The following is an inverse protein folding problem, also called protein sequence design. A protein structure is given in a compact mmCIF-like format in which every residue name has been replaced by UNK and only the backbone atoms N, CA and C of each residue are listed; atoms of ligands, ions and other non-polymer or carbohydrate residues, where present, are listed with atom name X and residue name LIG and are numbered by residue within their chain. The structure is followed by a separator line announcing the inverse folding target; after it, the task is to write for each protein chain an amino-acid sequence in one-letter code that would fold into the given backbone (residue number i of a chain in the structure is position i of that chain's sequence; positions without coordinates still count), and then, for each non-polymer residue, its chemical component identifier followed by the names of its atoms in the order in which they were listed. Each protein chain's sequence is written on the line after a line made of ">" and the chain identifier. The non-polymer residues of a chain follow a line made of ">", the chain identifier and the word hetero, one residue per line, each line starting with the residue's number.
data_IF_299592532258
#
_entry.id   IF_299592532258
#
_cell.length_a   1.000
_cell.length_b   1.000
_cell.length_c   1.000
_cell.angle_alpha   90.00
_cell.angle_beta   90.00
_cell.angle_gamma   90.00
#
_symmetry.space_group_name_H-M   'P 1'
#
loop_
_entity.id
_entity.type
_entity.pdbx_description
1 polymer ?
#
# COMPACT_ATOMS: atom_id res chain seq x y z
N UNK A 1 -52.24 25.50 -39.16
CA UNK A 1 -51.01 25.30 -38.14
C UNK A 1 -50.47 25.78 -37.13
N UNK A 2 -50.93 25.17 -35.92
CA UNK A 2 -49.92 26.08 -34.69
C UNK A 2 -49.13 25.26 -34.22
N UNK A 3 -48.11 26.40 -33.94
CA UNK A 3 -46.82 25.45 -33.50
C UNK A 3 -47.13 25.44 -32.10
N UNK A 4 -46.78 24.30 -31.36
CA UNK A 4 -46.37 24.13 -30.09
C UNK A 4 -44.89 24.66 -29.44
N UNK A 5 -45.35 25.46 -28.12
CA UNK A 5 -44.06 26.09 -27.74
C UNK A 5 -43.09 24.80 -26.55
N UNK A 6 -42.31 24.40 -26.97
CA UNK A 6 -41.20 23.38 -25.95
C UNK A 6 -41.12 24.28 -24.24
N UNK A 7 -41.72 23.58 -23.12
CA UNK A 7 -41.43 24.18 -21.77
C UNK A 7 -39.79 23.81 -21.62
N UNK A 8 -39.33 24.76 -20.66
CA UNK A 8 -37.75 25.05 -20.24
C UNK A 8 -37.55 23.70 -19.49
N UNK A 9 -36.53 23.51 -19.46
CA UNK A 9 -36.20 22.64 -18.63
C UNK A 9 -35.58 23.54 -17.47
N UNK A 10 -36.15 23.44 -15.87
CA UNK A 10 -35.39 24.03 -15.03
C UNK A 10 -34.15 22.70 -14.46
N UNK A 11 -33.70 23.54 -14.09
CA UNK A 11 -32.17 23.30 -13.13
C UNK A 11 -32.45 23.33 -12.02
N UNK A 12 -32.74 22.30 -11.64
CA UNK A 12 -32.33 21.67 -10.39
C UNK A 12 -30.93 21.87 -9.82
N UNK A 13 -30.01 22.28 -8.99
CA UNK A 13 -28.99 22.47 -8.13
C UNK A 13 -29.43 21.10 -7.05
N UNK A 14 -28.38 20.03 -7.14
CA UNK A 14 -28.74 18.77 -6.29
C UNK A 14 -27.78 19.04 -5.32
N UNK A 15 -28.41 19.17 -3.88
CA UNK A 15 -27.79 19.34 -3.07
C UNK A 15 -27.12 17.91 -2.61
N UNK A 16 -25.97 17.68 -1.97
CA UNK A 16 -25.31 16.06 -1.39
C UNK A 16 -26.23 16.09 -0.49
N UNK A 17 -26.50 14.87 -0.02
CA UNK A 17 -27.40 14.05 1.15
C UNK A 17 -26.27 12.90 1.08
N UNK A 18 -25.40 13.04 2.49
CA UNK A 18 -24.99 11.61 3.86
C UNK A 18 -26.04 10.80 3.88
N UNK A 19 -25.63 10.06 3.54
CA UNK A 19 -26.30 8.31 4.65
C UNK A 19 -25.63 7.70 4.90
N UNK A 20 -25.65 7.50 6.25
CA UNK A 20 -25.06 6.73 7.37
C UNK A 20 -25.94 5.26 7.39
N UNK A 21 -25.37 4.52 7.80
CA UNK A 21 -25.73 3.08 8.13
C UNK A 21 -24.73 2.66 9.27
N UNK A 22 -25.63 1.94 9.85
CA UNK A 22 -24.96 1.26 11.53
C UNK A 22 -24.90 0.00 11.19
N UNK A 23 -23.90 -0.83 12.26
CA UNK A 23 -24.49 -2.19 12.71
C UNK A 23 -23.99 -3.36 12.02
N UNK A 24 -23.25 -4.16 12.41
CA UNK A 24 -22.53 -4.81 13.26
C UNK A 24 -20.83 -5.73 12.75
N UNK A 25 -20.31 -5.39 13.88
CA UNK A 25 -18.75 -5.93 14.07
C UNK A 25 -17.89 -5.91 13.34
N UNK A 26 -16.56 -5.79 14.16
CA UNK A 26 -15.03 -5.13 14.09
C UNK A 26 -14.75 -6.09 12.82
N UNK A 27 -13.99 -5.29 11.74
CA UNK A 27 -13.05 -5.96 11.28
C UNK A 27 -12.06 -4.51 10.84
N UNK A 28 -10.92 -4.55 11.27
CA UNK A 28 -10.15 -2.86 10.96
C UNK A 28 -10.65 -2.34 9.68
N UNK A 29 -10.61 -0.78 9.50
CA UNK A 29 -10.81 -0.38 8.29
C UNK A 29 -9.89 0.14 7.15
N UNK A 30 -9.98 -0.97 6.46
CA UNK A 30 -9.37 -0.49 4.96
C UNK A 30 -9.89 0.99 4.76
N UNK A 31 -8.42 1.95 4.57
CA UNK A 31 -9.53 3.41 4.54
C UNK A 31 -10.40 3.04 3.26
N UNK A 32 -11.55 4.14 4.11
CA UNK A 32 -12.71 3.78 2.64
C UNK A 32 -12.48 5.09 1.81
N UNK A 33 -11.89 5.26 0.88
CA UNK A 33 -11.56 6.22 -0.46
C UNK A 33 -12.86 6.97 -0.50
N UNK A 34 -13.65 7.96 0.06
CA UNK A 34 -14.94 8.50 0.16
C UNK A 34 -15.54 9.13 -0.46
N UNK A 35 -14.51 9.75 -1.83
CA UNK A 35 -14.54 10.85 -3.01
C UNK A 35 -14.59 10.24 -3.95
N UNK A 36 -15.12 10.68 -5.12
CA UNK A 36 -15.87 10.41 -6.35
C UNK A 36 -14.65 11.78 -7.16
N UNK A 37 -13.18 11.25 -6.51
CA UNK A 37 -11.77 11.85 -7.01
C UNK A 37 -11.22 11.29 -8.03
N UNK A 38 -10.56 11.88 -8.91
CA UNK A 38 -9.97 11.97 -10.03
C UNK A 38 -8.52 10.50 -9.64
N UNK A 39 -8.15 9.34 -9.62
CA UNK A 39 -7.50 8.69 -9.27
C UNK A 39 -6.57 8.04 -10.29
N UNK A 40 -5.34 9.48 -10.13
CA UNK A 40 -4.19 9.30 -11.10
C UNK A 40 -3.23 8.13 -10.66
N UNK A 41 -3.42 6.68 -11.32
CA UNK A 41 -2.86 6.18 -11.91
C UNK A 41 -1.46 6.16 -12.50
N UNK A 42 -0.23 6.30 -11.07
CA UNK A 42 1.30 6.30 -11.97
C UNK A 42 2.19 5.33 -11.35
N UNK A 43 2.87 4.15 -12.32
CA UNK A 43 3.76 3.31 -11.46
C UNK A 43 5.03 3.69 -12.03
N UNK A 44 6.02 3.62 -10.58
CA UNK A 44 7.43 3.98 -11.04
C UNK A 44 8.69 3.54 -11.89
N UNK A 45 9.93 3.44 -12.18
CA UNK A 45 10.79 2.77 -13.14
C UNK A 45 11.95 2.00 -12.59
N UNK A 46 12.20 2.30 -11.09
CA UNK A 46 12.97 1.37 -10.45
C UNK A 46 12.16 0.29 -9.45
N UNK A 47 10.99 0.18 -9.18
CA UNK A 47 10.33 -0.88 -8.27
C UNK A 47 8.91 -1.07 -9.23
N UNK A 48 9.19 -1.38 -10.22
CA UNK A 48 8.46 -2.56 -10.74
C UNK A 48 8.85 -3.80 -11.70
N UNK A 49 10.02 -4.07 -10.82
CA UNK A 49 10.61 -5.37 -10.81
C UNK A 49 9.95 -5.92 -10.79
N UNK A 50 9.65 -6.92 -11.55
CA UNK A 50 9.05 -8.71 -11.12
C UNK A 50 10.28 -8.91 -10.01
N UNK A 51 9.73 -9.47 -9.06
CA UNK A 51 10.06 -10.43 -7.88
C UNK A 51 10.41 -11.50 -8.65
N UNK A 52 10.90 -12.65 -7.54
CA UNK A 52 11.13 -13.81 -7.92
C UNK A 52 10.06 -14.63 -8.39
N UNK A 53 8.84 -14.35 -8.18
CA UNK A 53 7.71 -14.90 -8.45
C UNK A 53 6.74 -14.33 -9.17
N UNK A 54 6.75 -13.79 -10.10
CA UNK A 54 6.06 -12.97 -11.07
C UNK A 54 5.67 -14.33 -11.99
N UNK A 55 4.52 -14.83 -12.48
CA UNK A 55 4.58 -15.67 -13.61
C UNK A 55 4.67 -14.92 -15.24
N UNK A 56 4.66 -13.96 -14.90
CA UNK A 56 4.51 -12.96 -16.38
C UNK A 56 5.86 -12.16 -17.01
N UNK A 57 6.59 -12.44 -16.17
CA UNK A 57 7.93 -10.96 -16.41
C UNK A 57 9.10 -11.83 -15.41
N UNK A 58 10.18 -11.52 -16.33
CA UNK A 58 11.78 -12.51 -15.92
C UNK A 58 11.53 -11.40 -14.20
N UNK A 59 12.67 -12.33 -13.60
CA UNK A 59 13.18 -11.34 -12.31
C UNK A 59 13.98 -9.89 -12.40
N UNK A 60 13.32 -8.87 -11.87
CA UNK A 60 14.08 -7.47 -13.03
C UNK A 60 13.78 -6.74 -13.65
N UNK A 61 12.34 -7.54 -14.19
CA UNK A 61 12.02 -7.30 -15.76
C UNK A 61 10.79 -5.89 -15.27
N UNK A 62 10.44 -4.78 -15.93
CA UNK A 62 9.50 -3.93 -15.83
C UNK A 62 8.45 -4.66 -16.46
N UNK A 63 7.33 -5.08 -14.82
CA UNK A 63 6.37 -5.03 -15.09
C UNK A 63 5.11 -4.04 -14.39
N UNK A 64 4.28 -3.43 -14.80
CA UNK A 64 3.47 -2.24 -14.23
C UNK A 64 2.00 -2.60 -13.60
N UNK A 65 1.72 -3.84 -13.62
CA UNK A 65 0.33 -4.89 -12.78
C UNK A 65 1.05 -6.55 -12.38
N UNK A 66 0.49 -7.11 -11.38
CA UNK A 66 0.72 -8.11 -10.80
C UNK A 66 -0.62 -9.46 -11.15
N UNK A 67 -0.97 -10.32 -12.00
CA UNK A 67 -2.13 -10.60 -12.12
C UNK A 67 -2.30 -12.02 -11.63
N UNK A 68 -2.76 -12.12 -10.40
CA UNK A 68 -3.05 -13.81 -9.58
C UNK A 68 -4.19 -13.63 -10.06
N UNK A 69 -4.46 -15.27 -10.18
CA UNK A 69 -5.79 -16.00 -10.54
C UNK A 69 -6.08 -16.49 -8.99
N UNK A 70 -7.06 -16.55 -8.84
CA UNK A 70 -7.88 -16.68 -7.21
C UNK A 70 -9.33 -17.66 -7.05
N UNK A 71 -8.73 -18.32 -6.34
CA UNK A 71 -10.46 -18.79 -6.13
C UNK A 71 -11.18 -18.13 -4.69
N UNK A 72 -12.42 -18.58 -4.59
CA UNK A 72 -13.47 -17.95 -3.64
C UNK A 72 -14.03 -18.69 -2.38
N UNK A 73 -13.85 -18.25 -1.23
CA UNK A 73 -15.33 -19.06 -0.64
C UNK A 73 -14.30 -20.34 -0.52
N UNK A 74 -12.82 -20.39 -0.38
CA UNK A 74 -12.32 -21.78 0.07
C UNK A 74 -12.48 -22.38 1.77
N UNK A 75 -12.98 -23.05 2.17
CA UNK A 75 -13.18 -23.55 3.35
C UNK A 75 -13.99 -23.26 4.09
N UNK A 76 -14.41 -23.25 5.59
CA UNK A 76 -15.32 -22.52 6.50
C UNK A 76 -15.19 -21.14 6.45
N UNK A 77 -14.09 -20.38 6.40
CA UNK A 77 -13.71 -19.20 6.77
C UNK A 77 -14.07 -18.60 5.49
N UNK A 78 -14.99 -19.19 4.18
CA UNK A 78 -14.09 -18.54 3.08
C UNK A 78 -13.35 -17.38 2.62
N UNK A 79 -12.36 -17.94 2.48
CA UNK A 79 -10.71 -17.16 2.17
C UNK A 79 -10.61 -17.03 0.92
N UNK A 80 -10.04 -16.15 0.44
CA UNK A 80 -9.27 -16.44 -0.88
C UNK A 80 -7.84 -16.17 -0.92
N UNK A 81 -7.84 -17.60 -1.85
CA UNK A 81 -6.76 -18.45 -2.07
C UNK A 81 -6.04 -18.18 -3.62
N UNK A 82 -4.66 -17.77 -3.75
CA UNK A 82 -4.43 -18.02 -5.30
C UNK A 82 -4.26 -19.27 -5.78
N UNK A 83 -4.90 -19.73 -7.14
CA UNK A 83 -4.48 -20.57 -7.89
C UNK A 83 -3.22 -20.50 -8.50
N UNK A 84 -2.69 -21.57 -7.72
CA UNK A 84 -1.38 -21.96 -7.70
C UNK A 84 -1.13 -22.77 -9.04
N UNK A 85 -2.32 -23.48 -9.70
CA UNK A 85 -1.91 -23.71 -10.92
C UNK A 85 -2.05 -22.73 -12.05
N UNK A 86 -3.55 -22.24 -12.14
CA UNK A 86 -3.53 -21.37 -12.99
C UNK A 86 -2.53 -19.99 -13.06
N UNK A 87 -2.02 -19.58 -12.15
CA UNK A 87 -0.97 -18.43 -11.61
C UNK A 87 0.65 -19.16 -12.18
N UNK A 88 0.75 -20.25 -11.27
CA UNK A 88 2.50 -20.78 -11.39
C UNK A 88 2.46 -21.98 -12.02
N UNK A 89 1.61 -22.62 -12.88
CA UNK A 89 1.40 -23.76 -13.67
C UNK A 89 1.61 -25.01 -12.67
N UNK A 90 1.53 -24.78 -11.65
CA UNK A 90 1.56 -25.43 -10.58
C UNK A 90 0.69 -26.73 -9.84
N UNK A 91 0.56 -27.71 -9.28
CA UNK A 91 -0.42 -28.60 -8.81
C UNK A 91 -1.32 -27.89 -7.97
N UNK A 92 -2.66 -27.71 -7.91
CA UNK A 92 -3.34 -26.90 -7.11
C UNK A 92 -4.63 -27.98 -6.30
N UNK A 93 -4.67 -28.46 -5.03
CA UNK A 93 -5.69 -28.80 -4.53
C UNK A 93 -7.07 -28.83 -4.81
N UNK A 94 -7.86 -27.39 -4.76
CA UNK A 94 -8.85 -26.81 -5.43
C UNK A 94 -9.24 -27.17 -6.73
N UNK A 95 -8.21 -27.15 -7.25
CA UNK A 95 -8.73 -27.41 -9.04
C UNK A 95 -8.56 -28.75 -9.16
N UNK A 96 -7.79 -30.09 -8.44
CA UNK A 96 -8.59 -31.21 -8.25
C UNK A 96 -9.54 -31.75 -7.75
N UNK A 97 -10.10 -31.07 -6.78
CA UNK A 97 -11.47 -31.18 -6.16
C UNK A 97 -12.24 -30.62 -7.12
N UNK A 98 -12.60 -29.36 -7.71
CA UNK A 98 -13.25 -28.80 -8.11
C UNK A 98 -13.56 -30.46 -9.71
N UNK A 99 -12.42 -30.79 -10.15
CA UNK A 99 -12.84 -32.02 -11.28
C UNK A 99 -13.43 -32.89 -10.68
N UNK A 100 -12.64 -32.83 -9.73
CA UNK A 100 -13.41 -34.66 -8.55
C UNK A 100 -15.05 -33.76 -8.33
N UNK A 101 -15.39 -33.15 -8.11
CA UNK A 101 -17.17 -32.26 -7.63
C UNK A 101 -17.94 -32.67 -9.39
N UNK A 102 -17.10 -32.48 -10.42
CA UNK A 102 -17.53 -32.25 -12.06
C UNK A 102 -17.66 -33.98 -12.00
N UNK A 103 -16.68 -34.62 -11.87
CA UNK A 103 -16.85 -35.88 -11.77
C UNK A 103 -17.64 -36.96 -11.62
N UNK A 104 -18.09 -36.50 -9.91
CA UNK A 104 -19.19 -37.24 -9.07
C UNK A 104 -20.22 -36.31 -9.22
N UNK A 105 -20.81 -35.53 -10.15
CA UNK A 105 -21.70 -35.04 -10.55
C UNK A 105 -22.63 -33.95 -9.17
N UNK A 106 -21.56 -33.38 -8.68
CA UNK A 106 -22.02 -32.53 -7.93
C UNK A 106 -23.01 -31.34 -8.07
N UNK A 107 -23.78 -30.25 -7.55
CA UNK A 107 -24.77 -29.27 -7.68
C UNK A 107 -23.51 -28.31 -8.49
N UNK A 108 -24.25 -27.55 -9.48
CA UNK A 108 -23.56 -27.07 -10.25
C UNK A 108 -22.79 -25.39 -9.67
N UNK A 109 -23.82 -25.24 -8.81
CA UNK A 109 -24.20 -24.11 -7.94
C UNK A 109 -22.48 -23.83 -7.25
N UNK A 110 -22.22 -25.29 -6.48
CA UNK A 110 -21.09 -25.62 -5.64
C UNK A 110 -19.59 -25.39 -6.39
N UNK A 111 -20.04 -26.26 -7.33
CA UNK A 111 -18.37 -26.04 -8.58
C UNK A 111 -18.07 -24.96 -9.07
N UNK A 112 -19.72 -23.96 -9.24
CA UNK A 112 -19.40 -22.46 -9.77
C UNK A 112 -18.66 -21.70 -8.32
N UNK A 113 -19.04 -22.20 -6.92
CA UNK A 113 -18.56 -21.24 -6.32
C UNK A 113 -17.14 -21.66 -6.01
N UNK A 114 -16.60 -22.50 -6.03
CA UNK A 114 -15.28 -23.00 -5.99
C UNK A 114 -14.34 -23.14 -7.04
N UNK A 115 -14.57 -23.14 -7.97
CA UNK A 115 -14.10 -22.65 -9.59
C UNK A 115 -13.23 -21.17 -9.56
N UNK A 116 -11.93 -21.32 -9.97
CA UNK A 116 -10.89 -20.32 -9.96
C UNK A 116 -11.86 -19.76 -11.06
N UNK A 117 -11.32 -18.26 -10.85
CA UNK A 117 -12.07 -16.89 -11.32
C UNK A 117 -12.01 -17.06 -12.67
N UNK A 118 -12.72 -16.42 -13.88
CA UNK A 118 -12.00 -16.55 -15.21
C UNK A 118 -11.04 -15.35 -15.15
N UNK A 119 -11.34 -14.35 -14.90
CA UNK A 119 -10.88 -13.29 -14.91
C UNK A 119 -10.03 -13.26 -13.82
N UNK A 120 -8.39 -12.62 -14.03
CA UNK A 120 -7.61 -12.57 -13.10
C UNK A 120 -7.80 -11.28 -11.92
N UNK A 121 -7.28 -11.34 -10.69
CA UNK A 121 -7.07 -9.90 -10.47
C UNK A 121 -6.17 -8.72 -10.89
N UNK A 122 -6.01 -7.89 -10.76
CA UNK A 122 -4.98 -6.89 -10.93
C UNK A 122 -4.43 -6.09 -10.02
N UNK A 123 -2.93 -6.49 -9.20
CA UNK A 123 -2.14 -5.21 -8.02
C UNK A 123 -1.61 -4.45 -8.92
N UNK A 124 -2.05 -3.44 -8.58
CA UNK A 124 -0.56 -2.10 -8.99
C UNK A 124 -0.22 -1.37 -7.80
N UNK A 125 0.96 -1.09 -7.64
CA UNK A 125 1.14 0.33 -7.17
C UNK A 125 0.67 1.40 -7.97
N UNK A 126 0.22 2.35 -6.84
CA UNK A 126 -0.68 4.14 -7.29
C UNK A 126 -0.18 4.22 -6.72
N UNK A 127 -0.41 6.00 -6.94
CA UNK A 127 0.31 7.25 -6.13
C UNK A 127 -0.62 8.19 -6.62
N UNK A 128 -1.72 8.39 -6.12
CA UNK A 128 -2.80 9.54 -5.83
C UNK A 128 -2.15 10.91 -5.81
N UNK A 129 -2.51 11.75 -6.60
CA UNK A 129 -2.30 13.03 -7.21
C UNK A 129 -3.62 14.28 -6.66
N UNK A 130 -4.43 13.79 -6.24
CA UNK A 130 -5.75 14.79 -6.24
C UNK A 130 -5.49 15.78 -5.17
N UNK A 131 -4.52 16.18 -4.22
CA UNK A 131 -4.09 17.39 -3.89
C UNK A 131 -4.60 16.95 -2.08
N UNK A 132 -5.04 15.78 -2.00
CA UNK A 132 -6.14 15.01 -1.06
C UNK A 132 -4.59 14.75 0.34
N UNK A 133 -5.60 13.83 0.84
CA UNK A 133 -4.57 13.44 1.91
C UNK A 133 -3.99 12.11 1.18
N UNK A 134 -4.57 11.54 0.91
CA UNK A 134 -3.71 10.45 -0.02
C UNK A 134 -2.70 10.40 -0.82
N UNK A 135 -2.81 11.62 -1.31
CA UNK A 135 -1.36 12.19 -1.96
C UNK A 135 -0.09 12.24 -1.01
N UNK A 136 -0.20 12.37 0.73
CA UNK A 136 0.19 12.55 1.54
C UNK A 136 1.06 11.09 2.43
N UNK A 137 0.28 9.83 1.57
CA UNK A 137 0.38 8.81 1.74
C UNK A 137 1.25 7.71 0.82
N UNK A 138 1.80 8.61 -0.24
CA UNK A 138 2.52 8.18 -0.78
C UNK A 138 1.54 6.73 -1.96
N UNK A 139 2.83 6.02 -2.01
CA UNK A 139 2.29 4.94 -3.28
C UNK A 139 1.64 3.74 -2.26
N UNK A 140 0.59 3.55 -2.48
CA UNK A 140 -0.59 2.52 -2.19
C UNK A 140 -0.29 1.24 -3.18
N UNK A 141 -0.69 0.66 -2.65
CA UNK A 141 -1.41 -0.91 -3.09
C UNK A 141 -2.97 -1.13 -3.85
N UNK A 142 -3.55 -1.12 -4.87
CA UNK A 142 -4.44 -0.69 -5.59
C UNK A 142 -5.23 -2.74 -6.19
N UNK A 143 -6.03 -2.84 -5.66
CA UNK A 143 -6.62 -4.25 -6.33
C UNK A 143 -7.50 -3.94 -6.92
N UNK A 144 -7.59 -4.12 -8.36
CA UNK A 144 -8.62 -4.60 -8.76
C UNK A 144 -9.36 -5.87 -9.83
N UNK A 145 -10.20 -5.78 -10.30
CA UNK A 145 -10.55 -6.79 -11.38
C UNK A 145 -9.80 -6.48 -12.59
N UNK A 146 -9.53 -7.32 -13.18
CA UNK A 146 -8.84 -7.72 -14.91
C UNK A 146 -9.92 -7.38 -15.66
N UNK A 147 -10.93 -7.25 -15.54
CA UNK A 147 -12.51 -6.68 -16.55
C UNK A 147 -12.11 -5.32 -16.26
N UNK A 148 -12.59 -5.18 -15.18
CA UNK A 148 -13.00 -3.64 -14.75
C UNK A 148 -12.02 -2.21 -14.94
N UNK A 149 -10.85 -3.05 -14.50
CA UNK A 149 -9.47 -1.89 -15.10
C UNK A 149 -8.41 -2.20 -15.90
N UNK A 150 -7.90 -3.39 -15.78
CA UNK A 150 -6.81 -3.42 -16.50
C UNK A 150 -6.86 -3.53 -18.04
N UNK A 151 -8.28 -4.63 -18.47
CA UNK A 151 -8.84 -4.55 -19.89
C UNK A 151 -9.32 -3.34 -20.45
N UNK A 152 -9.66 -2.04 -19.64
CA UNK A 152 -9.77 -0.79 -20.02
C UNK A 152 -8.64 -0.18 -20.38
N UNK A 153 -7.53 0.05 -19.31
CA UNK A 153 -6.18 0.01 -19.43
C UNK A 153 -5.17 -0.17 -20.60
N UNK A 154 -5.50 -1.38 -21.19
CA UNK A 154 -5.08 -2.12 -22.40
C UNK A 154 -5.50 -1.71 -23.65
N UNK A 155 -7.03 -1.58 -23.33
CA UNK A 155 -7.90 -0.93 -24.51
C UNK A 155 -7.26 0.32 -25.28
N UNK A 156 -7.20 1.12 -24.18
CA UNK A 156 -6.60 2.56 -24.12
C UNK A 156 -4.94 2.49 -24.48
N UNK A 157 -4.60 1.58 -23.81
CA UNK A 157 -3.26 1.91 -24.63
C UNK A 157 -2.86 1.31 -26.21
N UNK A 158 -3.73 0.03 -26.15
CA UNK A 158 -3.92 -0.32 -27.76
C UNK A 158 -4.03 0.50 -28.78
N UNK A 159 -3.59 1.19 -29.49
CA UNK A 159 -4.59 2.04 -30.51
C UNK A 159 -5.19 1.18 -31.76
N UNK A 160 -6.19 1.45 -32.04
CA UNK A 160 -7.34 0.48 -32.82
C UNK A 160 -6.55 0.71 -33.72
N UNK A 161 -6.06 -0.37 -34.80
CA UNK A 161 -5.85 -0.53 -35.97
C UNK A 161 -6.91 -0.73 -37.12
N UNK A 162 -7.51 0.87 -37.89
CA UNK A 162 -8.48 0.68 -38.90
C UNK A 162 -8.29 0.02 -39.34
N UNK A 163 -9.32 -0.59 -39.97
CA UNK A 163 -8.99 -1.79 -41.67
C UNK A 163 -8.56 -1.13 -42.41
N UNK A 164 -7.46 -1.11 -43.55
CA UNK A 164 -6.62 -0.75 -44.53
C UNK A 164 -5.51 0.66 -44.31
N UNK A 165 -5.42 0.38 -42.79
CA UNK A 165 -4.23 1.62 -42.52
C UNK A 165 -3.50 0.41 -42.15
N UNK A 166 -1.91 0.96 -42.38
CA UNK A 166 -0.86 0.23 -41.82
C UNK A 166 -0.91 -0.07 -40.31
N UNK A 167 -0.59 -0.83 -39.70
CA UNK A 167 -0.42 -1.07 -38.35
C UNK A 167 0.04 0.09 -37.76
N UNK A 168 0.22 1.30 -36.68
CA UNK A 168 0.89 1.61 -36.35
C UNK A 168 1.46 1.15 -34.98
N UNK A 169 2.58 0.72 -34.52
CA UNK A 169 2.81 -0.25 -33.63
C UNK A 169 2.97 0.86 -32.14
N UNK A 170 1.60 1.56 -31.88
CA UNK A 170 1.64 2.57 -31.04
C UNK A 170 1.30 2.17 -29.70
N UNK A 171 1.81 1.35 -28.68
CA UNK A 171 1.22 1.05 -27.05
C UNK A 171 2.25 2.38 -27.00
N UNK A 172 0.68 2.66 -26.05
CA UNK A 172 1.15 4.25 -25.31
C UNK A 172 1.68 3.43 -24.00
N UNK A 173 2.79 4.05 -23.76
CA UNK A 173 3.29 3.69 -22.41
C UNK A 173 3.39 4.16 -21.06
N UNK A 174 1.94 4.56 -20.93
CA UNK A 174 1.52 5.01 -19.82
C UNK A 174 1.72 4.92 -18.56
N UNK A 175 2.39 3.71 -18.59
CA UNK A 175 3.34 3.34 -16.97
C UNK A 175 4.60 3.84 -17.09
N UNK A 176 5.28 4.30 -17.76
CA UNK A 176 6.57 5.00 -17.44
C UNK A 176 7.12 6.39 -16.50
N UNK A 177 7.79 6.53 -15.39
CA UNK A 177 7.89 7.48 -14.67
C UNK A 177 8.23 8.70 -15.23
N UNK A 178 8.86 8.95 -16.79
CA UNK A 178 9.07 9.78 -16.97
C UNK A 178 8.09 10.74 -17.71
N UNK A 179 8.32 12.33 -18.17
CA UNK A 179 7.10 12.84 -18.61
C UNK A 179 6.23 11.95 -20.06
N UNK A 180 7.37 10.93 -20.29
CA UNK A 180 6.51 10.42 -21.83
C UNK A 180 5.26 9.10 -21.27
N UNK A 181 5.52 9.05 -19.88
CA UNK A 181 4.19 8.44 -19.21
C UNK A 181 2.58 9.29 -19.35
N UNK A 182 1.70 8.77 -18.64
CA UNK A 182 0.41 8.76 -18.44
C UNK A 182 -0.23 8.90 -17.01
N UNK A 183 -0.89 10.16 -16.91
CA UNK A 183 -1.64 9.45 -16.22
C UNK A 183 -2.70 9.06 -15.90
N UNK A 184 -3.65 8.34 -15.56
CA UNK A 184 -4.67 6.90 -15.72
C UNK A 184 -5.78 7.97 -14.83
N UNK A 185 -6.76 7.92 -15.44
CA UNK A 185 -8.21 9.10 -14.73
C UNK A 185 -9.28 7.76 -14.99
N UNK A 186 -10.16 7.85 -14.28
CA UNK A 186 -10.99 6.74 -13.85
C UNK A 186 -12.28 7.46 -12.96
N UNK A 187 -13.49 7.32 -13.49
CA UNK A 187 -14.87 7.29 -11.95
C UNK A 187 -15.20 6.02 -11.40
N UNK A 188 -14.84 6.45 -10.28
CA UNK A 188 -15.31 5.19 -9.35
C UNK A 188 -17.24 5.32 -9.16
N UNK A 189 -18.08 4.55 -9.71
CA UNK A 189 -19.32 4.40 -9.50
C UNK A 189 -19.98 3.40 -8.31
N UNK A 190 -19.15 2.32 -8.18
CA UNK A 190 -19.22 1.94 -7.04
C UNK A 190 -18.39 1.08 -6.66
N UNK A 191 -18.00 0.32 -5.58
CA UNK A 191 -16.80 -0.52 -4.87
C UNK A 191 -16.27 -1.32 -6.01
N UNK A 192 -16.38 -1.51 -7.24
CA UNK A 192 -16.52 -2.57 -7.84
C UNK A 192 -15.92 -2.01 -9.33
N UNK A 193 -16.93 -0.99 -9.54
CA UNK A 193 -16.88 -0.44 -10.89
C UNK A 193 -16.10 1.01 -11.30
N UNK A 194 -15.73 0.59 -12.08
CA UNK A 194 -14.77 2.21 -12.49
C UNK A 194 -15.15 2.37 -14.14
N UNK A 195 -15.20 3.78 -14.27
CA UNK A 195 -16.22 4.04 -15.62
C UNK A 195 -15.03 4.89 -16.82
N UNK A 196 -15.32 5.83 -17.24
CA UNK A 196 -14.48 7.12 -18.15
C UNK A 196 -12.88 6.87 -17.87
N UNK A 197 -12.31 5.59 -17.88
CA UNK A 197 -10.95 5.43 -18.32
C UNK A 197 -10.44 6.54 -19.11
N UNK A 198 -9.40 7.28 -18.81
CA UNK A 198 -8.51 7.70 -19.86
C UNK A 198 -7.46 8.21 -19.62
N UNK A 199 -6.38 8.48 -20.54
CA UNK A 199 -4.99 8.78 -20.09
C UNK A 199 -4.94 10.94 -20.80
N UNK A 200 -4.42 11.27 -19.67
CA UNK A 200 -4.11 12.23 -20.23
C UNK A 200 -2.08 12.54 -19.87
N UNK A 201 -1.57 13.60 -20.39
CA UNK A 201 -0.15 13.77 -20.45
C UNK A 201 0.20 14.05 -18.62
N UNK A 202 1.37 13.82 -18.13
CA UNK A 202 1.78 14.11 -16.98
C UNK A 202 2.86 15.70 -17.18
N UNK A 203 2.38 16.49 -16.46
CA UNK A 203 3.06 17.90 -16.19
C UNK A 203 4.45 17.34 -15.65
N UNK A 204 4.41 16.61 -14.94
CA UNK A 204 6.05 16.34 -14.46
C UNK A 204 6.50 14.85 -13.97
N UNK A 205 7.16 13.95 -13.95
CA UNK A 205 7.70 12.94 -13.97
C UNK A 205 7.73 12.53 -12.10
N UNK A 206 7.29 11.41 -12.12
CA UNK A 206 7.14 10.91 -10.46
C UNK A 206 8.81 11.21 -10.02
N UNK A 207 8.42 12.01 -8.46
CA UNK A 207 9.72 12.32 -7.87
C UNK A 207 10.13 11.08 -7.45
N UNK A 208 11.78 10.70 -7.58
CA UNK A 208 12.35 9.54 -6.95
C UNK A 208 12.44 9.36 -5.66
N UNK A 209 11.74 9.98 -4.62
CA UNK A 209 11.09 9.87 -3.27
C UNK A 209 10.22 8.87 -3.33
N UNK A 210 9.01 9.16 -3.91
CA UNK A 210 7.88 8.41 -4.02
C UNK A 210 8.44 7.43 -5.10
N UNK A 211 9.09 7.32 -6.21
CA UNK A 211 9.32 5.75 -6.30
C UNK A 211 10.71 4.57 -5.85
N UNK A 212 10.94 5.09 -4.76
CA UNK A 212 11.71 4.42 -3.55
C UNK A 212 10.53 3.62 -2.96
N UNK A 213 9.46 3.92 -2.48
CA UNK A 213 7.80 3.67 -1.52
C UNK A 213 7.63 2.39 -2.32
N UNK A 214 7.62 2.33 -3.31
CA UNK A 214 6.61 1.14 -4.19
C UNK A 214 7.27 -0.37 -4.32
N UNK A 215 6.12 -1.31 -3.75
CA UNK A 215 6.30 -2.31 -3.57
C UNK A 215 6.56 -3.26 -4.68
N UNK A 216 7.39 -4.84 -4.04
CA UNK A 216 7.12 -5.64 -5.28
C UNK A 216 5.97 -6.41 -4.98
N UNK A 217 5.37 -6.49 -5.75
CA UNK A 217 3.94 -6.94 -6.04
C UNK A 217 3.56 -8.29 -5.55
N UNK A 218 4.36 -8.86 -6.34
CA UNK A 218 4.42 -10.75 -5.90
C UNK A 218 4.78 -11.09 -4.96
N UNK A 219 6.06 -10.50 -4.01
CA UNK A 219 6.50 -10.57 -2.94
C UNK A 219 5.48 -10.42 -1.94
N UNK A 220 4.57 -9.31 -1.80
CA UNK A 220 3.35 -9.31 -0.72
C UNK A 220 2.50 -10.08 -0.68
N UNK A 221 2.45 -11.03 -1.80
CA UNK A 221 1.52 -12.04 -1.68
C UNK A 221 2.01 -13.46 -1.12
N UNK A 222 1.11 -13.80 -0.45
CA UNK A 222 0.97 -15.08 0.33
C UNK A 222 0.86 -16.41 -0.25
N UNK A 223 1.60 -17.11 -1.33
CA UNK A 223 1.77 -18.51 -1.99
C UNK A 223 1.38 -19.54 -1.11
N UNK A 224 0.41 -19.86 -1.03
CA UNK A 224 0.57 -20.94 -0.16
C UNK A 224 0.96 -22.65 -0.82
N UNK A 225 1.50 -23.57 0.10
CA UNK A 225 1.81 -24.61 -0.29
C UNK A 225 0.78 -25.50 -0.49
N UNK A 226 0.82 -26.78 -1.54
CA UNK A 226 0.07 -27.31 -1.28
C UNK A 226 -0.88 -28.14 -0.68
N UNK A 227 0.04 -28.17 0.58
CA UNK A 227 -0.41 -29.03 1.96
C UNK A 227 -1.79 -27.70 2.67
N UNK A 228 -0.98 -26.52 2.69
CA UNK A 228 -1.98 -25.02 3.07
C UNK A 228 -2.72 -25.08 2.83
N UNK A 229 -2.99 -25.15 1.20
CA UNK A 229 -4.24 -25.09 0.22
C UNK A 229 -5.10 -26.00 0.39
N UNK A 230 -4.95 -27.10 0.55
CA UNK A 230 -5.50 -28.48 1.00
C UNK A 230 -6.25 -28.45 2.58
N UNK A 231 -5.66 -27.92 3.34
CA UNK A 231 -6.16 -27.72 4.78
C UNK A 231 -7.19 -26.60 4.56
N UNK A 232 -6.90 -25.32 4.19
CA UNK A 232 -7.63 -24.22 4.24
C UNK A 232 -9.11 -24.92 3.07
N UNK A 233 -9.10 -25.67 2.27
CA UNK A 233 -10.19 -25.91 1.52
C UNK A 233 -10.88 -27.42 2.45
N UNK A 234 -10.26 -27.85 3.55
CA UNK A 234 -11.37 -28.97 4.00
C UNK A 234 -11.32 -28.52 5.38
N UNK A 235 -10.97 -27.14 6.09
CA UNK A 235 -11.31 -26.60 7.21
C UNK A 235 -10.41 -27.17 8.00
N UNK A 236 -9.26 -27.99 7.68
CA UNK A 236 -8.52 -28.44 8.93
C UNK A 236 -7.58 -27.51 9.20
N UNK A 237 -7.69 -26.28 9.52
CA UNK A 237 -6.90 -25.28 10.52
C UNK A 237 -6.44 -25.90 11.04
N UNK A 238 -5.19 -26.51 11.37
CA UNK A 238 -4.33 -26.45 12.55
C UNK A 238 -3.80 -25.15 13.10
N UNK A 239 -4.96 -24.33 13.66
CA UNK A 239 -4.21 -23.03 13.63
C UNK A 239 -4.07 -22.92 15.30
N UNK A 240 -3.79 -23.95 16.02
CA UNK A 240 -3.24 -24.01 17.19
C UNK A 240 -2.03 -24.24 17.77
N UNK A 241 -1.09 -24.07 16.95
CA UNK A 241 0.53 -23.52 17.21
C UNK A 241 1.64 -22.85 16.19
N UNK A 242 1.69 -22.12 16.32
CA UNK A 242 3.29 -21.38 16.07
C UNK A 242 3.18 -20.13 15.60
N UNK A 243 3.19 -19.09 16.21
CA UNK A 243 3.89 -18.22 16.36
C UNK A 243 5.19 -18.19 15.38
N UNK A 244 5.45 -17.95 14.56
CA UNK A 244 6.90 -17.84 13.47
C UNK A 244 8.12 -17.83 13.97
N UNK A 245 8.44 -17.10 15.65
CA UNK A 245 9.81 -17.49 16.14
C UNK A 245 9.56 -18.33 16.95
N UNK A 246 11.27 -19.10 15.98
CA UNK A 246 11.65 -20.45 16.42
C UNK A 246 11.28 -21.84 16.53
N UNK A 247 11.13 -21.93 15.36
CA UNK A 247 11.57 -23.31 15.14
C UNK A 247 12.23 -23.91 13.52
N UNK A 248 13.31 -23.09 13.42
CA UNK A 248 14.42 -23.70 12.47
C UNK A 248 15.28 -24.96 13.27
N UNK A 249 14.55 -25.85 12.66
CA UNK A 249 15.24 -27.20 12.73
C UNK A 249 15.52 -27.61 11.34
N UNK A 250 16.04 -27.63 10.29
CA UNK A 250 16.94 -28.35 9.42
C UNK A 250 18.07 -27.61 8.17
N UNK A 251 19.24 -27.53 8.38
CA UNK A 251 20.21 -27.00 7.69
C UNK A 251 20.31 -27.00 6.21
N UNK A 252 19.91 -25.31 6.03
CA UNK A 252 20.79 -24.69 5.35
C UNK A 252 21.28 -23.26 5.50
N UNK A 253 22.34 -23.08 5.92
CA UNK A 253 23.25 -21.66 5.50
C UNK A 253 22.54 -20.84 6.28
N UNK A 254 22.35 -20.80 7.68
CA UNK A 254 22.03 -19.08 7.95
C UNK A 254 23.24 -18.36 8.02
N UNK A 255 23.13 -17.81 6.86
CA UNK A 255 24.11 -16.47 7.10
C UNK A 255 23.47 -15.59 8.44
N UNK A 256 24.21 -16.13 9.24
CA UNK A 256 23.99 -14.91 10.44
C UNK A 256 24.17 -13.62 10.11
N UNK A 257 23.08 -12.66 10.46
CA UNK A 257 23.45 -11.63 10.03
C UNK A 257 24.01 -11.21 10.93
N UNK A 258 25.57 -10.45 10.82
CA UNK A 258 26.33 -9.90 11.82
C UNK A 258 25.87 -8.33 11.73
N UNK A 259 25.41 -8.07 13.40
CA UNK A 259 25.16 -6.83 13.88
C UNK A 259 26.27 -5.58 13.24
N UNK A 260 25.56 -4.79 13.32
CA UNK A 260 26.03 -3.58 12.57
C UNK A 260 27.61 -3.26 13.87
N UNK A 261 27.60 -3.32 15.12
CA UNK A 261 28.30 -3.29 15.88
C UNK A 261 29.58 -4.37 15.68
N UNK A 262 28.94 -5.67 15.43
CA UNK A 262 30.17 -6.81 15.24
C UNK A 262 30.72 -6.44 14.00
N UNK A 263 30.44 -5.75 12.98
CA UNK A 263 31.02 -4.57 11.52
C UNK A 263 31.55 -4.09 11.32
N UNK A 264 31.62 -3.36 12.28
CA UNK A 264 32.46 -2.03 12.86
C UNK A 264 33.72 -2.58 13.65
N UNK A 265 33.58 -3.02 14.75
CA UNK A 265 34.82 -3.59 15.26
C UNK A 265 35.42 -4.37 14.77
N UNK A 266 35.36 -5.14 13.66
CA UNK A 266 36.38 -5.85 12.52
C UNK A 266 36.65 -5.04 11.67
N UNK A 267 36.47 -3.49 11.64
CA UNK A 267 37.07 -2.51 10.75
C UNK A 267 37.99 -1.95 11.44
N UNK A 268 39.58 -1.02 10.66
CA UNK A 268 40.52 -1.05 10.86
C UNK A 268 39.81 0.85 11.38
N UNK A 269 41.14 1.56 11.47
CA UNK A 269 40.56 2.92 12.29
C UNK A 269 40.60 3.92 10.54
N UNK A 270 41.23 3.61 9.52
CA UNK A 270 40.97 4.00 8.13
C UNK A 270 39.82 3.52 7.74
N UNK A 271 39.25 2.54 7.90
CA UNK A 271 37.40 1.66 7.45
C UNK A 271 36.77 2.54 7.88
N UNK A 272 36.73 2.79 9.54
CA UNK A 272 35.78 3.42 10.32
C UNK A 272 36.01 5.28 9.51
N UNK A 273 37.01 5.29 9.11
CA UNK A 273 36.75 7.42 8.68
C UNK A 273 35.98 7.00 7.23
N UNK A 274 35.93 6.36 6.08
CA UNK A 274 35.30 6.19 5.47
C UNK A 274 33.70 5.68 5.32
N UNK A 275 34.12 4.72 6.00
CA UNK A 275 32.10 4.75 6.64
C UNK A 275 31.47 5.82 6.90
N UNK A 276 32.52 7.02 8.18
CA UNK A 276 31.58 8.39 8.43
C UNK A 276 31.90 9.22 7.44
N UNK A 277 32.59 8.92 6.20
CA UNK A 277 32.71 9.69 5.10
C UNK A 277 31.37 9.16 3.96
N UNK A 278 31.22 8.20 3.77
CA UNK A 278 30.01 7.59 2.95
C UNK A 278 28.60 7.94 3.28
N UNK A 279 28.45 7.48 5.26
CA UNK A 279 27.47 7.64 5.74
C UNK A 279 27.24 9.38 5.85
N UNK A 280 28.00 10.06 6.16
CA UNK A 280 28.14 11.87 6.21
C UNK A 280 27.63 11.95 7.52
N UNK A 281 28.23 11.19 8.58
CA UNK A 281 28.31 11.15 9.48
C UNK A 281 27.77 12.65 10.67
N UNK A 282 29.26 13.36 9.98
CA UNK A 282 29.52 14.66 10.29
C UNK A 282 30.52 14.87 11.53
N UNK A 283 31.05 13.68 11.95
CA UNK A 283 31.70 13.12 13.21
C UNK A 283 33.23 13.72 12.70
N UNK A 284 33.79 14.35 13.20
CA UNK A 284 35.50 14.95 13.57
C UNK A 284 36.45 13.86 14.38
N UNK A 285 36.67 13.11 13.34
CA UNK A 285 37.90 12.05 14.70
C UNK A 285 39.38 13.10 14.70
N UNK A 286 39.53 12.75 15.96
CA UNK A 286 40.40 13.41 16.99
C UNK A 286 41.54 11.65 16.61
N UNK A 287 43.01 12.52 16.51
CA UNK A 287 44.18 11.18 16.41
C UNK A 287 44.59 10.45 17.96
N UNK A 288 43.45 11.08 18.66
CA UNK A 288 43.96 10.46 20.33
C UNK A 288 42.99 9.45 20.97
N UNK A 289 41.43 9.42 19.84
CA UNK A 289 40.54 8.67 20.27
C UNK A 289 41.03 7.02 19.72
N UNK A 290 40.68 6.05 20.80
CA UNK A 290 41.07 4.79 20.29
C UNK A 290 39.71 4.06 19.23
N UNK A 291 40.35 2.69 19.00
CA UNK A 291 39.19 2.43 18.04
C UNK A 291 37.98 2.09 18.40
N UNK A 292 37.92 1.71 19.50
CA UNK A 292 36.44 1.54 20.30
C UNK A 292 35.32 2.63 20.30
N UNK A 293 36.37 3.85 20.72
CA UNK A 293 35.86 5.05 21.06
C UNK A 293 35.07 5.55 19.93
N UNK A 294 35.47 5.10 18.89
CA UNK A 294 34.91 5.87 17.44
C UNK A 294 34.21 4.94 16.65
N UNK A 295 33.70 3.62 17.04
CA UNK A 295 32.73 3.12 17.26
C UNK A 295 31.78 3.19 17.95
N UNK A 296 32.00 3.75 19.06
CA UNK A 296 30.54 4.06 20.07
C UNK A 296 30.17 5.53 19.28
N UNK A 297 30.60 6.29 18.76
CA UNK A 297 30.28 7.60 18.59
C UNK A 297 29.71 7.07 17.31
N UNK A 298 30.17 6.63 16.28
CA UNK A 298 29.45 5.97 14.78
C UNK A 298 27.84 5.23 15.49
N UNK A 299 27.82 4.44 15.95
CA UNK A 299 26.39 3.68 16.79
C UNK A 299 25.71 4.87 17.41
N UNK A 300 26.31 5.75 18.16
CA UNK A 300 24.84 6.69 18.95
C UNK A 300 24.77 7.74 17.73
N UNK A 301 25.25 8.01 16.96
CA UNK A 301 24.77 8.71 15.45
C UNK A 301 24.20 8.30 14.57
N UNK A 302 24.01 7.16 14.71
CA UNK A 302 23.23 5.96 13.32
C UNK A 302 21.94 5.31 14.54
N UNK A 303 21.77 5.37 15.82
CA UNK A 303 20.88 4.95 16.41
C UNK A 303 20.91 5.90 17.39
N UNK A 304 20.82 7.27 16.97
CA UNK A 304 20.32 7.67 18.44
C UNK A 304 19.30 7.34 19.59
N UNK A 305 19.48 7.61 20.94
CA UNK A 305 18.45 7.26 21.72
C UNK A 305 16.96 8.40 21.58
N UNK A 306 16.49 7.42 21.46
CA UNK A 306 14.86 8.19 21.42
C UNK A 306 15.41 9.26 22.70
N UNK A 307 15.58 10.74 21.89
CA UNK A 307 14.84 11.87 23.17
C UNK A 307 14.29 11.20 24.29
N UNK A 308 14.75 11.27 25.10
CA UNK A 308 13.28 11.07 26.38
C UNK A 308 12.51 11.84 26.38
N UNK A 309 11.56 11.35 25.72
CA UNK A 309 10.32 11.91 25.67
C UNK A 309 9.76 12.76 27.05
N UNK A 310 9.57 13.87 26.65
CA UNK A 310 9.45 14.87 27.92
C UNK A 310 8.43 14.25 28.73
N UNK A 311 8.24 13.89 29.40
CA UNK A 311 7.19 12.67 30.41
C UNK A 311 7.24 14.00 31.42
N UNK A 312 6.43 14.76 30.99
CA UNK A 312 5.78 16.47 31.61
C UNK A 312 4.47 15.39 31.90
N UNK A 313 4.77 14.24 32.81
CA UNK A 313 3.69 13.72 33.70
C UNK A 313 2.81 15.19 33.97
N UNK A 314 2.12 15.49 33.62
CA UNK A 314 0.42 15.66 34.22
C UNK A 314 0.71 17.39 35.32
N UNK A 315 1.15 18.23 34.71
CA UNK A 315 1.46 19.40 36.08
C UNK A 315 0.05 19.97 35.21
N UNK A 316 -0.94 20.12 35.49
CA UNK A 316 -2.12 21.05 36.11
C UNK A 316 -3.43 21.08 35.34
N UNK A 317 -3.60 20.27 34.50
CA UNK A 317 -4.72 20.28 33.67
C UNK A 317 -5.74 19.56 34.35
N UNK A 318 -6.54 19.50 34.99
CA UNK A 318 -7.49 18.49 35.67
C UNK A 318 -8.39 17.38 34.82
N UNK A 319 -8.33 18.04 33.26
CA UNK A 319 -9.42 17.46 32.19
C UNK A 319 -8.21 16.69 31.29
N UNK A 320 -7.09 16.58 31.90
CA UNK A 320 -6.16 15.27 30.83
C UNK A 320 -5.54 16.12 29.22
N UNK A 321 -5.93 17.42 29.48
CA UNK A 321 -5.36 18.01 28.12
C UNK A 321 -3.92 18.80 28.23
N UNK A 322 -3.20 19.02 27.49
CA UNK A 322 -1.92 19.05 27.50
C UNK A 322 -1.72 20.75 27.77
N UNK A 323 -1.26 21.03 29.29
CA UNK A 323 -0.61 22.32 30.01
C UNK A 323 -0.38 23.18 28.41
N UNK A 324 -0.60 24.03 28.29
CA UNK A 324 0.11 25.61 27.71
C UNK A 324 0.37 24.93 25.77
N UNK A 325 -0.17 23.67 25.40
CA UNK A 325 -0.88 23.74 24.38
C UNK A 325 -2.23 24.01 23.82
N UNK A 326 -3.02 22.80 24.72
CA UNK A 326 -4.09 22.86 24.24
C UNK A 326 -4.94 23.96 24.81
N UNK A 327 -4.46 25.29 25.26
CA UNK A 327 -5.66 26.31 25.78
C UNK A 327 -6.31 26.83 24.70
N UNK A 328 -7.44 26.84 24.67
CA UNK A 328 -8.44 27.23 23.75
C UNK A 328 -9.18 26.02 22.51
N UNK A 329 -8.69 24.79 22.83
CA UNK A 329 -8.85 23.77 21.59
C UNK A 329 -10.27 23.26 21.70
N UNK A 330 -11.03 23.18 22.82
CA UNK A 330 -12.07 22.76 23.63
C UNK A 330 -12.81 24.00 24.41
N UNK A 331 -13.70 24.39 23.68
CA UNK A 331 -14.32 25.13 24.66
C UNK A 331 -15.21 24.72 25.63
N UNK A 332 -15.80 23.26 25.59
CA UNK A 332 -16.68 23.10 26.54
C UNK A 332 -15.96 22.37 27.65
N UNK A 333 -14.16 22.43 28.06
CA UNK A 333 -13.55 21.59 28.96
C UNK A 333 -12.89 22.82 29.02
N UNK A 334 -12.22 23.60 28.58
CA UNK A 334 -11.90 25.12 29.19
C UNK A 334 -12.66 26.20 29.96
N UNK A 335 -14.30 25.80 29.46
CA UNK A 335 -14.79 26.76 30.20
C UNK A 335 -15.11 26.79 31.63
N UNK A 336 -15.00 25.31 32.40
CA UNK A 336 -14.92 25.03 33.67
C UNK A 336 -13.70 25.48 34.54
N UNK A 337 -12.45 25.96 33.77
CA UNK A 337 -11.10 26.02 34.53
C UNK A 337 -11.07 26.85 34.88
N UNK A 338 -10.63 26.80 36.20
CA UNK A 338 -10.26 27.77 37.49
C UNK A 338 -9.40 29.07 36.26
N UNK A 339 -9.71 30.55 37.21
CA UNK A 339 -9.01 31.92 36.36
C UNK A 339 -7.86 31.58 36.16
N UNK A 340 -7.59 31.30 37.65
CA UNK A 340 -5.58 31.16 37.54
C UNK A 340 -4.84 29.99 37.23
N UNK A 341 -5.83 29.12 36.75
CA UNK A 341 -5.19 27.92 36.41
C UNK A 341 -5.13 28.35 34.59
N UNK A 342 -6.18 28.52 33.89
CA UNK A 342 -6.39 28.88 32.75
C UNK A 342 -5.47 30.26 32.26
N UNK A 343 -5.02 31.30 33.02
CA UNK A 343 -4.24 32.31 32.70
C UNK A 343 -2.96 31.61 32.73
N UNK A 344 -2.26 31.00 33.54
CA UNK A 344 -1.53 30.30 33.43
C UNK A 344 -1.14 29.63 32.39
N UNK A 345 -2.00 28.78 32.04
CA UNK A 345 -1.87 27.88 30.48
C UNK A 345 -1.47 28.68 29.71
N UNK A 346 -2.72 29.86 29.21
CA UNK A 346 -2.24 30.78 28.26
C UNK A 346 -0.97 31.67 28.42
N UNK A 347 -0.38 31.90 29.57
CA UNK A 347 0.83 32.54 29.20
C UNK A 347 1.89 31.56 28.95
N UNK A 348 2.03 30.20 29.14
CA UNK A 348 2.10 29.69 28.84
C UNK A 348 2.84 29.20 27.42
N UNK A 349 1.40 28.83 26.37
CA UNK A 349 1.31 29.16 25.30
C UNK A 349 1.99 30.12 24.15
N UNK A 350 1.64 31.63 24.89
CA UNK A 350 2.51 32.50 24.65
C UNK A 350 3.91 32.20 24.61
N UNK A 351 4.17 31.72 25.40
CA UNK A 351 5.37 32.15 25.60
C UNK A 351 6.31 31.19 24.86
N UNK A 352 5.41 29.85 24.39
CA UNK A 352 6.38 29.29 23.47
C UNK A 352 5.97 29.67 21.83
N UNK A 353 5.32 30.18 21.84
CA UNK A 353 4.68 30.99 20.22
C UNK A 353 5.41 32.27 20.17
N UNK A 354 6.80 32.65 21.07
CA UNK A 354 7.38 33.49 21.37
C UNK A 354 8.73 32.74 20.88
N UNK A 355 9.48 31.67 21.32
CA UNK A 355 10.21 31.24 21.11
C UNK A 355 10.48 30.48 19.39
N UNK A 356 9.21 30.17 19.00
CA UNK A 356 9.32 29.62 17.90
C UNK A 356 8.93 30.31 16.75
#
# INVERSE_FOLDING_TARGET
>A
MRARSCPKRRQHGGDEIVILCHDQHPREPAHRIDHAGDIAVTAPARQRQAGAHDPDADEGEFNHCFQPYMHYKIGPLEKSVICIAQTYGNKCPICEHVKQLVADGAEEDLIKALKVQVNPRAIYNVWVRDGGKEEKEGVQVFHASHFTMERHLVALATKPTRPGKKKVDGFVPFSLPDEDGKTVYFKRVSDFEFLSHAFEDRDEPIPSKIMKQAHCLDEMIVIPTYEQAHAWLHGTDEDESDDPEEKKSSEKEAEKEESLEDKLKKMDRDGLKDYIKEEKLGIRIKASLDEDDIVSLILEKVNPEPEPEDDNEGDGCQSGLVFGKDCDSDSEVCDDCDTDVWNACSKEQMEKWSDA
#
